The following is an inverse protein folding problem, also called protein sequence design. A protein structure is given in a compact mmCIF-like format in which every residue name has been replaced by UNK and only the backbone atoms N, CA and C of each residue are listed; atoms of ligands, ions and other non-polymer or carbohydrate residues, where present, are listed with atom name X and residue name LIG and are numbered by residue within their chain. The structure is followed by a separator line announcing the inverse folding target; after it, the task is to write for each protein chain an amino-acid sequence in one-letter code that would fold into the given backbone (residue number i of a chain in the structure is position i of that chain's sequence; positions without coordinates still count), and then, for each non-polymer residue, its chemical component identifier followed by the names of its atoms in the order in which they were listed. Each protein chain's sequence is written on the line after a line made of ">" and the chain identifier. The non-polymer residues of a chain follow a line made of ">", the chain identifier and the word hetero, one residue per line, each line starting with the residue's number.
data_IF_849009538856
#
_entry.id   IF_849009538856
#
_cell.length_a   1.000
_cell.length_b   1.000
_cell.length_c   1.000
_cell.angle_alpha   90.00
_cell.angle_beta   90.00
_cell.angle_gamma   90.00
#
_symmetry.space_group_name_H-M   'P 1'
#
loop_
_entity.id
_entity.type
_entity.pdbx_description
1 polymer ?
#
# COMPACT_ATOMS: atom_id res chain seq x y z
N UNK A 1 7.82 -14.91 -2.35
CA UNK A 1 7.14 -14.95 -3.43
C UNK A 1 8.34 -15.62 -4.64
N UNK A 2 8.94 -16.40 -5.47
CA UNK A 2 9.79 -16.82 -6.18
C UNK A 2 9.67 -16.23 -7.49
N UNK A 3 9.78 -15.04 -7.71
CA UNK A 3 9.95 -14.26 -9.52
C UNK A 3 9.38 -13.17 -9.71
N UNK A 4 9.20 -12.52 -8.54
CA UNK A 4 8.81 -10.85 -8.79
C UNK A 4 9.62 -9.73 -7.98
N UNK A 5 9.32 -8.72 -9.10
CA UNK A 5 10.22 -7.70 -8.07
C UNK A 5 9.81 -6.66 -7.18
N UNK A 6 8.89 -6.91 -6.18
CA UNK A 6 8.20 -6.39 -5.27
C UNK A 6 9.15 -6.16 -4.06
N UNK A 7 9.04 -4.84 -4.57
CA UNK A 7 10.08 -3.45 -3.87
C UNK A 7 8.69 -2.81 -2.86
N UNK A 8 9.28 -2.73 -1.60
CA UNK A 8 8.80 -2.33 -0.91
C UNK A 8 8.76 -0.65 -1.19
N UNK A 9 7.45 -0.09 -0.77
CA UNK A 9 7.34 1.50 -1.15
C UNK A 9 7.54 2.39 -0.02
N UNK A 10 7.81 3.35 0.15
CA UNK A 10 7.26 4.85 1.04
C UNK A 10 6.54 4.98 0.76
N UNK A 11 5.80 5.26 2.09
CA UNK A 11 4.47 5.69 1.75
C UNK A 11 4.53 7.33 2.45
N UNK A 12 3.94 8.73 2.20
CA UNK A 12 3.97 9.25 2.64
C UNK A 12 2.24 10.06 3.35
N UNK A 13 2.01 9.74 4.92
CA UNK A 13 0.76 10.13 5.17
C UNK A 13 0.31 11.15 5.78
N UNK A 14 -0.35 12.10 4.69
CA UNK A 14 -0.53 13.89 5.29
C UNK A 14 -2.12 13.76 6.05
N UNK A 15 -2.42 15.04 6.59
CA UNK A 15 -4.25 15.00 6.95
C UNK A 15 -5.14 14.29 5.41
N UNK A 16 -5.88 13.78 5.90
CA UNK A 16 -6.93 13.57 4.61
C UNK A 16 -8.02 14.53 4.14
N UNK A 17 -7.61 14.87 3.02
CA UNK A 17 -8.46 15.86 2.34
C UNK A 17 -10.62 16.19 2.58
N UNK A 18 -10.74 16.07 3.38
CA UNK A 18 -12.28 16.30 3.58
C UNK A 18 -12.85 15.32 5.23
N UNK A 19 -12.22 14.98 6.09
CA UNK A 19 -12.64 14.29 7.60
C UNK A 19 -11.70 13.65 7.73
N UNK A 20 -11.59 13.21 9.04
CA UNK A 20 -10.97 12.55 10.49
C UNK A 20 -10.30 11.52 9.80
N UNK A 21 -9.04 11.68 8.64
CA UNK A 21 -7.93 10.84 8.99
C UNK A 21 -6.46 11.06 8.31
N UNK A 22 -6.13 10.09 8.17
CA UNK A 22 -4.60 10.63 7.82
C UNK A 22 -4.43 9.31 6.06
N UNK A 23 -4.45 9.71 4.74
CA UNK A 23 -4.40 9.59 3.54
C UNK A 23 -3.21 9.45 2.54
N UNK A 24 -2.93 8.34 2.11
CA UNK A 24 -1.74 9.13 0.66
C UNK A 24 -1.67 10.29 0.05
N UNK A 25 -0.80 10.73 0.20
CA UNK A 25 -0.93 12.52 -0.62
C UNK A 25 -0.42 12.01 -2.01
N UNK A 26 0.16 10.74 -2.39
CA UNK A 26 0.91 10.69 -3.53
C UNK A 26 0.86 8.59 -3.94
N UNK A 27 0.24 8.71 -5.49
CA UNK A 27 0.88 7.53 -6.19
C UNK A 27 1.64 6.65 -5.56
N UNK A 28 1.16 5.22 -5.31
CA UNK A 28 2.31 4.46 -4.44
C UNK A 28 1.58 3.73 -5.79
N UNK A 29 3.30 3.43 -6.45
CA UNK A 29 3.87 2.44 -7.59
C UNK A 29 4.13 1.39 -7.53
N UNK A 30 4.03 0.09 -7.92
CA UNK A 30 4.82 -1.00 -7.49
C UNK A 30 4.52 -1.57 -9.38
N UNK A 31 5.76 -1.43 -9.71
CA UNK A 31 6.23 -2.03 -11.35
C UNK A 31 6.42 -3.36 -10.78
N UNK A 32 6.43 -4.41 -11.99
CA UNK A 32 7.23 -5.79 -12.34
C UNK A 32 6.63 -6.54 -11.34
N UNK A 33 5.29 -6.47 -10.99
CA UNK A 33 4.45 -7.26 -9.61
C UNK A 33 4.83 -8.78 -10.27
N UNK A 34 4.71 -9.89 -9.27
CA UNK A 34 4.57 -11.07 -9.72
C UNK A 34 3.13 -11.39 -9.94
N UNK A 35 3.01 -12.40 -10.63
CA UNK A 35 1.83 -13.18 -10.67
C UNK A 35 1.07 -13.84 -9.22
N UNK A 36 0.31 -12.82 -8.92
CA UNK A 36 -0.28 -12.89 -7.30
C UNK A 36 -1.24 -12.27 -7.09
N UNK A 37 -2.52 -12.29 -6.11
CA UNK A 37 -3.44 -11.48 -5.54
C UNK A 37 -3.06 -11.01 -4.42
N UNK A 38 -3.48 -9.49 -4.49
CA UNK A 38 -3.21 -8.35 -3.43
C UNK A 38 -4.24 -8.36 -2.71
N UNK A 39 -4.79 -9.13 -1.69
CA UNK A 39 -5.56 -9.22 -0.71
C UNK A 39 -5.72 -7.67 0.42
N UNK A 40 -4.51 -7.95 0.24
CA UNK A 40 -4.42 -6.51 1.76
C UNK A 40 -2.81 -5.48 1.89
N UNK A 41 -2.95 -4.83 2.67
CA UNK A 41 -1.87 -3.93 2.39
C UNK A 41 -1.24 -3.91 4.27
N UNK A 42 -0.27 -3.79 4.32
CA UNK A 42 0.54 -3.59 5.84
C UNK A 42 1.46 -2.60 5.73
N UNK A 43 1.60 -1.49 6.48
CA UNK A 43 2.47 -0.23 7.02
C UNK A 43 2.71 -0.42 7.76
N UNK A 44 4.41 -0.31 7.59
CA UNK A 44 6.20 -0.03 8.39
C UNK A 44 6.30 1.08 8.81
N UNK A 45 6.66 1.27 10.14
CA UNK A 45 7.47 2.31 10.30
C UNK A 45 8.77 2.13 9.44
N UNK A 46 9.93 2.86 9.44
CA UNK A 46 11.17 2.93 8.67
C UNK A 46 12.15 2.87 9.28
N UNK A 47 11.77 2.15 10.81
CA UNK A 47 13.06 2.09 11.60
C UNK A 47 13.97 0.79 11.67
N UNK A 48 15.13 1.08 12.40
CA UNK A 48 16.04 0.01 11.95
C UNK A 48 15.58 -1.57 12.11
N UNK A 49 14.58 -2.08 12.92
CA UNK A 49 13.67 -2.80 13.22
C UNK A 49 12.17 -2.57 12.94
N UNK A 50 11.29 -2.65 11.78
CA UNK A 50 10.57 -1.87 11.51
C UNK A 50 9.42 -2.47 12.14
N UNK A 51 8.48 -2.06 13.31
CA UNK A 51 7.51 -2.39 13.80
C UNK A 51 5.94 -2.00 12.33
N UNK A 52 5.23 -3.01 12.27
CA UNK A 52 4.22 -3.17 11.60
C UNK A 52 3.40 -1.69 12.48
N UNK A 53 2.62 -0.47 11.91
CA UNK A 53 1.83 0.43 12.31
C UNK A 53 0.24 0.24 11.77
N UNK A 54 0.34 -0.53 10.43
CA UNK A 54 -0.97 -0.46 10.55
C UNK A 54 -1.38 -1.70 9.16
N UNK A 55 -2.22 -2.67 9.45
CA UNK A 55 -2.59 -3.73 8.64
C UNK A 55 -4.07 -3.67 8.31
N UNK A 56 -4.64 -3.85 7.02
CA UNK A 56 -5.77 -4.13 6.40
C UNK A 56 -6.44 -4.63 5.23
N UNK A 57 -7.34 -5.44 4.96
CA UNK A 57 -7.64 -6.10 3.73
C UNK A 57 -7.78 -4.44 2.68
N UNK A 58 -7.62 -5.26 1.11
CA UNK A 58 -8.41 -4.10 0.12
C UNK A 58 -9.91 -4.42 0.23
N UNK A 59 -10.80 -3.69 0.03
CA UNK A 59 -12.07 -3.46 -0.24
C UNK A 59 -12.72 -4.99 -1.47
N UNK A 60 -11.43 -4.55 -2.45
CA UNK A 60 -11.77 -5.39 -3.53
C UNK A 60 -10.10 -6.20 -3.62
N UNK A 61 -9.78 -7.71 -3.48
CA UNK A 61 -8.75 -8.18 -3.90
C UNK A 61 -8.60 -7.91 -5.75
N UNK A 62 -7.04 -7.63 -5.63
CA UNK A 62 -6.34 -7.79 -6.92
C UNK A 62 -6.09 -8.47 -7.65
N UNK A 63 -5.98 -9.51 -8.94
CA UNK A 63 -5.54 -10.04 -9.02
C UNK A 63 -4.07 -9.39 -9.77
N UNK A 64 -3.19 -9.60 -9.70
CA UNK A 64 -2.09 -8.92 -10.84
C UNK A 64 -1.09 -10.19 -11.51
N UNK A 65 -1.02 -9.87 -13.32
CA UNK A 65 0.24 -11.10 -13.36
C UNK A 65 1.52 -10.32 -13.56
N UNK A 66 2.52 -11.79 -14.10
CA UNK A 66 3.82 -11.00 -13.74
C UNK A 66 4.32 -9.84 -14.72
N UNK A 67 4.75 -8.92 -14.26
CA UNK A 67 5.36 -7.74 -14.79
C UNK A 67 4.65 -6.50 -15.08
N UNK A 68 2.86 -6.87 -14.37
CA UNK A 68 1.99 -6.09 -14.49
C UNK A 68 2.39 -4.68 -13.23
N UNK A 69 1.59 -3.31 -13.51
CA UNK A 69 1.53 -2.48 -12.22
C UNK A 69 0.39 -2.75 -11.18
N UNK A 70 0.72 -2.31 -10.42
CA UNK A 70 -0.27 -2.32 -9.10
C UNK A 70 0.43 -1.04 -8.64
N UNK A 71 -1.07 0.11 -8.88
CA UNK A 71 -1.34 1.52 -8.11
C UNK A 71 -2.70 1.34 -7.03
N UNK A 72 -1.57 2.61 -5.91
CA UNK A 72 -2.87 2.85 -5.37
C UNK A 72 -2.39 4.54 -5.33
N UNK A 73 -4.00 4.74 -5.91
CA UNK A 73 -3.79 5.55 -6.31
C UNK A 73 -3.68 6.92 -4.88
N UNK A 74 -2.91 8.82 -5.23
CA UNK A 74 -3.69 9.07 -3.80
C UNK A 74 -4.92 8.95 -3.12
N UNK A 75 -4.90 9.28 -2.21
CA UNK A 75 -5.73 9.13 -0.82
C UNK A 75 -6.97 8.09 -0.98
N UNK A 76 -6.07 6.42 -1.45
CA UNK A 76 -6.68 5.39 -1.91
C UNK A 76 -6.38 4.59 -0.17
N UNK A 77 -5.29 4.92 0.44
CA UNK A 77 -5.25 4.73 1.61
C UNK A 77 -5.60 5.79 2.56
N UNK A 78 -6.76 5.46 3.73
CA UNK A 78 -7.01 6.19 4.41
C UNK A 78 -7.28 5.81 5.95
N UNK A 79 -6.66 6.10 6.80
CA UNK A 79 -6.11 5.54 7.85
C UNK A 79 -7.44 6.56 8.88
N UNK A 80 -8.58 6.25 9.80
CA UNK A 80 -9.52 6.91 10.22
C UNK A 80 -9.18 6.22 11.90
N UNK A 81 -9.11 6.90 12.49
CA UNK A 81 -9.35 6.60 14.20
C UNK A 81 -10.97 7.11 14.59
N UNK A 82 -11.43 5.56 15.53
CA UNK A 82 -12.94 6.23 15.40
C UNK A 82 -13.34 7.11 17.07
#
# INVERSE_FOLDING_TARGET
>A
MTGGSYARQNVTLTSSTGGSGVSNDADILFTDMPACTVVGIEIYDSAGSPIRLWHGPLTASKTVGAGDEFKLAASDVDLSIG
#
